data_IF_712956698038
#
_entry.id   IF_712956698038
#
_cell.length_a   1.000
_cell.length_b   1.000
_cell.length_c   1.000
_cell.angle_alpha   90.00
_cell.angle_beta   90.00
_cell.angle_gamma   90.00
#
_symmetry.space_group_name_H-M   'P 1'
#
loop_
_entity.id
_entity.type
_entity.pdbx_description
1 polymer ?
#
# COMPACT_ATOMS: atom_id res chain seq x y z
N UNK A 1 35.63 6.87 4.03
CA UNK A 1 34.16 7.20 4.50
C UNK A 1 33.77 7.53 6.13
N UNK A 2 33.19 7.99 6.65
CA UNK A 2 32.65 8.02 7.74
C UNK A 2 32.28 6.71 7.95
N UNK A 3 31.62 5.43 8.86
CA UNK A 3 30.90 4.09 9.00
C UNK A 3 29.90 4.64 9.33
N UNK A 4 28.56 4.36 8.67
CA UNK A 4 27.21 4.36 8.54
C UNK A 4 27.12 4.55 10.34
N UNK A 5 26.14 4.96 10.40
CA UNK A 5 25.49 5.75 12.07
C UNK A 5 24.72 4.41 12.19
N UNK A 6 24.90 3.60 13.19
CA UNK A 6 24.04 2.59 13.86
C UNK A 6 23.54 2.84 14.74
N UNK A 7 23.34 4.09 15.56
CA UNK A 7 22.34 4.34 16.55
C UNK A 7 21.16 4.24 16.54
N UNK A 8 20.17 4.24 17.47
CA UNK A 8 18.70 4.01 17.67
C UNK A 8 18.18 5.33 16.32
N UNK A 9 17.27 4.86 15.56
CA UNK A 9 16.78 5.51 15.04
C UNK A 9 14.96 5.68 15.05
N UNK A 10 14.43 6.89 15.40
CA UNK A 10 13.13 7.03 15.38
C UNK A 10 12.54 7.36 13.71
N UNK A 11 11.56 6.72 12.98
CA UNK A 11 10.93 6.78 11.49
C UNK A 11 12.50 7.22 10.88
N UNK A 12 13.33 5.69 10.61
CA UNK A 12 14.35 6.19 9.66
C UNK A 12 13.88 6.27 8.42
N UNK A 13 12.65 6.60 8.21
CA UNK A 13 12.61 6.42 6.71
C UNK A 13 10.85 7.82 6.77
N UNK A 14 11.65 8.77 6.36
CA UNK A 14 10.31 9.56 6.14
C UNK A 14 9.81 10.44 4.84
N UNK A 15 9.98 9.40 4.16
CA UNK A 15 9.43 9.95 2.36
C UNK A 15 7.80 9.90 2.72
N UNK A 16 6.90 10.94 2.02
CA UNK A 16 5.80 10.91 1.15
C UNK A 16 5.83 10.66 -0.26
N UNK A 17 4.79 9.38 -0.74
CA UNK A 17 4.96 9.53 -2.29
C UNK A 17 3.42 9.47 -2.43
N UNK A 18 2.88 10.32 -3.04
CA UNK A 18 1.55 10.76 -3.42
C UNK A 18 1.05 10.57 -5.13
N UNK A 19 -0.65 10.44 -5.04
CA UNK A 19 -1.51 10.79 -6.02
C UNK A 19 -2.55 11.59 -5.71
N UNK A 20 -2.91 11.99 -6.17
CA UNK A 20 -4.72 12.69 -6.19
C UNK A 20 -5.58 11.75 -4.95
N UNK A 21 -4.85 10.14 -5.57
CA UNK A 21 -6.03 9.50 -4.55
C UNK A 21 -5.47 8.75 -3.35
N UNK A 22 -4.93 9.45 -3.07
CA UNK A 22 -3.49 8.55 -1.81
C UNK A 22 -2.43 8.56 -1.98
N UNK A 23 -1.86 8.99 -0.63
CA UNK A 23 -0.30 8.73 -0.03
C UNK A 23 -0.23 8.05 0.95
N UNK A 24 1.47 7.67 0.83
CA UNK A 24 2.04 6.94 1.57
C UNK A 24 3.38 7.61 2.04
N UNK A 25 3.24 7.32 3.42
CA UNK A 25 4.79 7.69 4.09
C UNK A 25 5.25 6.70 4.59
N UNK A 26 6.80 6.23 4.73
CA UNK A 26 6.99 5.07 4.97
C UNK A 26 7.57 5.62 6.44
N UNK A 27 7.56 4.63 7.15
CA UNK A 27 8.09 5.17 8.47
C UNK A 27 9.35 4.34 8.76
N UNK A 28 9.83 2.82 8.07
CA UNK A 28 11.24 2.04 8.44
C UNK A 28 10.44 1.06 6.81
N UNK A 29 11.66 1.10 6.08
CA UNK A 29 12.31 0.27 4.71
C UNK A 29 12.91 -0.87 5.49
N UNK A 30 12.83 -1.83 4.35
CA UNK A 30 13.44 -2.88 4.52
C UNK A 30 15.13 -3.15 4.62
N UNK A 31 15.74 -1.86 3.94
CA UNK A 31 17.51 -1.84 4.25
C UNK A 31 17.38 -1.35 5.72
N UNK A 32 16.69 -0.17 6.45
CA UNK A 32 16.30 -0.01 7.58
C UNK A 32 16.00 -1.10 9.25
N UNK A 33 15.16 -2.10 8.51
CA UNK A 33 15.04 -3.63 9.18
C UNK A 33 15.90 -4.71 8.88
N UNK A 34 16.95 -4.57 7.81
CA UNK A 34 17.46 -6.05 7.54
C UNK A 34 16.09 -6.63 6.82
N UNK A 35 15.44 -6.94 6.02
CA UNK A 35 14.51 -7.06 5.28
C UNK A 35 13.57 -7.40 5.72
N UNK A 36 13.27 -7.45 7.28
CA UNK A 36 12.04 -8.36 7.57
C UNK A 36 11.47 -7.74 7.63
N UNK A 37 10.75 -6.20 7.94
CA UNK A 37 9.59 -5.17 8.18
C UNK A 37 9.58 -4.12 7.39
N UNK A 38 8.68 -3.91 6.47
CA UNK A 38 8.39 -2.67 5.94
C UNK A 38 7.00 -1.97 6.88
N UNK A 39 7.06 -0.70 6.72
CA UNK A 39 5.98 -0.04 8.08
C UNK A 39 6.13 1.13 7.16
N UNK A 40 4.45 1.52 6.75
CA UNK A 40 3.88 2.94 6.19
C UNK A 40 2.56 3.55 6.64
N UNK A 41 2.58 4.45 6.88
CA UNK A 41 1.25 4.64 6.36
C UNK A 41 0.42 5.26 5.31
N UNK A 42 -1.00 4.40 4.97
CA UNK A 42 -1.70 4.70 3.88
C UNK A 42 -2.62 5.87 4.70
N UNK A 43 -2.64 6.87 3.49
CA UNK A 43 -4.07 8.08 3.81
C UNK A 43 -4.74 8.09 2.58
N UNK A 44 -6.20 7.71 2.72
CA UNK A 44 -7.17 7.82 1.58
C UNK A 44 -8.04 9.01 1.38
N UNK A 45 -8.18 9.61 0.19
CA UNK A 45 -8.98 10.57 1.01
C UNK A 45 -10.25 10.25 0.61
N UNK A 46 -11.14 10.41 1.22
CA UNK A 46 -12.55 10.56 0.80
C UNK A 46 -13.33 10.68 -0.84
N UNK A 47 -13.07 10.25 -1.74
CA UNK A 47 -12.85 10.25 -2.98
C UNK A 47 -13.20 9.02 -4.12
N UNK A 48 -13.92 10.21 -5.01
CA UNK A 48 -15.01 9.12 -6.18
C UNK A 48 -14.28 8.31 -6.57
N UNK A 49 -13.33 7.40 -6.35
CA UNK A 49 -12.15 5.85 -6.73
C UNK A 49 -10.72 5.98 -6.50
N UNK A 50 -10.66 4.66 -6.15
CA UNK A 50 -9.20 4.70 -5.61
C UNK A 50 -8.71 4.00 -7.30
N UNK A 51 -7.18 4.61 -7.32
CA UNK A 51 -6.63 3.69 -8.77
C UNK A 51 -5.81 2.51 -8.13
N UNK A 52 -5.81 2.23 -7.29
CA UNK A 52 -5.37 0.67 -6.65
C UNK A 52 -6.09 -0.35 -7.31
N UNK A 53 -5.58 -1.70 -8.41
CA UNK A 53 -6.73 -2.33 -9.24
C UNK A 53 -6.41 -3.37 -7.38
N UNK A 54 -7.50 -4.66 -7.73
CA UNK A 54 -7.68 -5.94 -6.68
C UNK A 54 -6.27 -6.45 -6.82
N UNK A 55 -5.48 -6.83 -6.12
CA UNK A 55 -4.15 -7.41 -6.16
C UNK A 55 -4.36 -8.64 -5.11
N UNK A 56 -3.30 -9.58 -5.28
CA UNK A 56 -2.62 -10.38 -3.77
C UNK A 56 -0.66 -10.42 -3.91
N UNK A 57 -0.27 -11.07 -2.77
CA UNK A 57 1.01 -10.43 -2.69
C UNK A 57 1.19 -11.86 -2.85
N UNK A 58 2.60 -12.29 -3.69
CA UNK A 58 3.07 -13.79 -3.98
C UNK A 58 3.40 -14.14 -2.25
N UNK A 59 4.14 -13.41 -1.62
CA UNK A 59 5.77 -14.16 -1.03
C UNK A 59 5.46 -13.27 0.20
N UNK A 60 4.36 -12.44 0.75
CA UNK A 60 4.67 -11.37 2.33
C UNK A 60 3.20 -11.34 2.37
N UNK A 61 2.74 -11.14 3.66
CA UNK A 61 1.65 -11.04 4.65
C UNK A 61 1.37 -9.46 4.85
N UNK A 62 0.68 -8.64 4.38
CA UNK A 62 -0.18 -6.81 4.57
C UNK A 62 -0.78 -7.64 6.35
N UNK A 63 -0.07 -6.38 7.09
CA UNK A 63 -1.50 -6.59 8.44
C UNK A 63 -1.60 -4.96 8.37
N UNK A 64 -2.89 -4.59 8.17
CA UNK A 64 -3.55 -2.83 8.69
C UNK A 64 -3.62 -3.07 9.86
N UNK A 65 -3.89 -1.71 10.70
CA UNK A 65 -4.09 -1.51 11.70
C UNK A 65 -4.36 0.24 11.43
N UNK A 66 -5.89 1.00 12.24
CA UNK A 66 -6.80 1.41 11.59
C UNK A 66 -5.71 2.92 12.82
N UNK A 67 -5.69 4.15 11.97
CA UNK A 67 -5.59 4.89 12.83
C UNK A 67 -6.70 5.83 13.05
N UNK A 68 -7.40 6.02 11.66
CA UNK A 68 -8.28 7.59 11.44
C UNK A 68 -9.30 7.21 10.37
N UNK A 69 -10.49 7.93 10.41
CA UNK A 69 -11.16 7.09 9.48
C UNK A 69 -12.11 5.21 9.57
N UNK A 70 -12.47 5.14 8.64
CA UNK A 70 -13.00 3.88 7.95
C UNK A 70 -12.40 3.09 6.62
N UNK A 71 -11.85 2.52 6.59
CA UNK A 71 -11.66 2.03 5.13
C UNK A 71 -12.45 0.46 4.79
N UNK A 72 -13.05 0.43 4.26
CA UNK A 72 -13.58 -0.89 3.28
C UNK A 72 -13.05 -2.13 2.60
N UNK A 73 -12.49 -2.78 3.39
CA UNK A 73 -11.24 -3.88 3.04
C UNK A 73 -12.51 -5.28 2.43
N UNK A 74 -12.24 -5.23 1.03
CA UNK A 74 -12.68 -6.74 0.52
C UNK A 74 -11.44 -7.84 0.39
N UNK A 75 -11.69 -9.07 0.94
CA UNK A 75 -10.17 -10.05 0.69
C UNK A 75 -10.96 -11.15 0.52
N UNK A 76 -11.13 -11.78 -0.36
CA UNK A 76 -10.97 -13.06 -1.17
C UNK A 76 -12.73 -13.18 -1.10
N UNK A 77 -13.61 -12.01 -1.59
CA UNK A 77 -14.70 -11.46 -1.37
C UNK A 77 -15.60 -11.59 -0.49
N UNK A 78 -14.85 -11.54 0.64
CA UNK A 78 -15.58 -11.12 2.01
C UNK A 78 -14.87 -9.94 2.02
N UNK A 79 -16.17 -8.79 2.59
CA UNK A 79 -16.05 -7.58 3.61
C UNK A 79 -16.18 -7.24 4.69
N UNK A 80 -15.11 -6.43 4.85
CA UNK A 80 -15.03 -5.74 6.29
C UNK A 80 -14.96 -4.34 6.69
N UNK A 81 -14.98 -3.66 7.56
CA UNK A 81 -15.13 -2.06 7.85
C UNK A 81 -13.58 -2.65 8.60
N UNK A 82 -13.14 -1.38 8.59
CA UNK A 82 -12.02 -1.54 9.37
C UNK A 82 -11.29 0.42 9.67
N UNK A 83 -11.91 0.74 11.35
CA UNK A 83 -11.71 1.84 11.83
C UNK A 83 -10.52 1.75 12.91
N UNK A 84 -10.28 3.57 13.73
CA UNK A 84 -9.49 3.21 14.53
C UNK A 84 -9.26 2.29 15.88
N UNK A 85 -8.06 1.72 16.03
CA UNK A 85 -8.31 0.50 16.81
C UNK A 85 -7.85 -0.95 16.42
N UNK A 86 -8.88 -1.29 15.15
CA UNK A 86 -8.94 -2.24 14.54
C UNK A 86 -7.53 -3.33 13.72
N UNK A 87 -7.42 -4.15 13.50
CA UNK A 87 -6.79 -4.56 12.96
C UNK A 87 -7.09 -5.67 12.10
N UNK A 88 -6.57 -5.73 10.59
CA UNK A 88 -6.59 -6.97 9.68
C UNK A 88 -5.28 -7.32 8.87
N UNK A 89 -5.48 -8.89 9.30
CA UNK A 89 -3.93 -9.26 8.72
C UNK A 89 -4.67 -9.93 6.93
N UNK A 90 -4.07 -9.62 6.10
CA UNK A 90 -4.10 -9.93 4.58
C UNK A 90 -3.21 -11.34 4.25
N UNK A 91 -3.81 -12.59 4.53
CA UNK A 91 -2.60 -13.34 4.35
C UNK A 91 -2.51 -13.59 2.60
N UNK A 92 -0.68 -13.80 2.80
CA UNK A 92 -0.12 -14.02 1.14
C UNK A 92 -1.29 -15.19 0.43
N UNK A 93 -1.41 -14.30 -0.95
CA UNK A 93 -2.38 -15.10 -2.26
C UNK A 93 -3.40 -14.69 -2.01
N UNK A 94 -4.37 -13.92 -0.68
CA UNK A 94 -5.18 -13.49 -0.95
C UNK A 94 -6.17 -12.16 -1.56
N UNK A 95 -6.54 -12.53 -2.36
CA UNK A 95 -7.19 -11.28 -3.50
C UNK A 95 -7.57 -10.00 -2.51
N UNK A 96 -7.21 -9.01 -2.48
CA UNK A 96 -7.54 -8.09 -1.44
C UNK A 96 -7.73 -6.36 -2.46
N UNK A 97 -8.28 -5.71 -1.99
CA UNK A 97 -8.87 -4.05 -2.48
C UNK A 97 -9.32 -3.45 -1.07
N UNK A 98 -8.98 -2.11 -0.81
CA UNK A 98 -9.78 -0.78 -0.34
C UNK A 98 -10.49 -0.25 -0.98
N UNK A 99 -11.49 0.36 -0.47
CA UNK A 99 -12.51 1.80 -0.50
C UNK A 99 -12.25 2.63 0.75
N UNK A 100 -12.26 3.78 0.39
CA UNK A 100 -12.70 4.98 1.23
C UNK A 100 -14.46 5.25 0.81
N UNK A 101 -15.37 4.56 1.44
CA UNK A 101 -16.74 5.30 1.13
C UNK A 101 -17.67 6.30 1.88
N UNK A 102 -16.89 6.41 2.81
CA UNK A 102 -17.11 7.31 4.09
C UNK A 102 -16.97 8.73 3.70
N UNK A 103 -16.99 9.75 4.32
CA UNK A 103 -17.13 11.27 4.31
C UNK A 103 -15.87 11.81 4.93
N UNK A 104 -14.82 11.48 5.58
CA UNK A 104 -13.48 11.57 6.44
C UNK A 104 -12.68 10.43 5.84
N UNK A 105 -11.48 11.31 5.75
CA UNK A 105 -9.95 11.20 5.14
C UNK A 105 -9.99 9.69 6.39
N UNK A 106 -8.96 8.67 5.59
CA UNK A 106 -8.65 7.63 6.60
C UNK A 106 -7.11 7.50 6.35
N UNK A 107 -6.66 6.73 7.16
CA UNK A 107 -5.71 6.50 7.84
C UNK A 107 -5.16 5.43 8.61
N UNK A 108 -4.18 4.29 7.44
CA UNK A 108 -4.34 3.14 8.49
C UNK A 108 -2.27 2.91 8.42
N UNK A 109 -1.36 1.55 9.38
CA UNK A 109 -0.53 1.79 9.30
C UNK A 109 -0.61 -0.23 8.52
N UNK A 110 0.75 0.50 7.48
CA UNK A 110 0.45 -1.05 6.90
C UNK A 110 1.82 -1.33 7.50
N UNK A 111 1.74 -2.83 7.69
CA UNK A 111 3.09 -3.69 7.95
C UNK A 111 2.94 -4.79 7.25
N UNK A 112 4.18 -5.01 6.53
CA UNK A 112 4.40 -5.89 5.46
C UNK A 112 5.87 -6.61 6.10
N UNK A 113 6.04 -8.39 5.82
CA UNK A 113 6.05 -9.27 6.36
C UNK A 113 6.53 -10.11 5.44
N UNK A 114 7.47 -10.56 4.76
CA UNK A 114 9.19 -9.77 5.22
C UNK A 114 9.00 -8.83 3.96
N UNK A 115 9.79 -7.62 4.63
CA UNK A 115 10.10 -6.36 3.75
C UNK A 115 10.28 -6.46 2.20
N UNK A 116 9.40 -6.83 1.41
CA UNK A 116 9.49 -6.99 0.15
C UNK A 116 8.76 -5.83 -0.48
N UNK A 117 7.65 -5.07 -0.35
CA UNK A 117 7.45 -3.62 -0.80
C UNK A 117 8.03 -2.55 -0.08
N UNK A 118 8.77 -1.32 -0.82
CA UNK A 118 9.27 -0.41 -0.20
C UNK A 118 8.64 1.06 -1.15
N UNK A 119 9.97 1.75 -1.04
CA UNK A 119 9.38 3.08 -1.80
C UNK A 119 9.07 3.03 -3.00
N UNK A 120 10.39 2.40 -4.01
CA UNK A 120 10.70 2.02 -5.45
C UNK A 120 8.97 1.50 -5.97
N UNK A 121 8.59 0.78 -5.48
CA UNK A 121 7.15 0.48 -5.87
C UNK A 121 6.09 1.62 -6.20
N UNK A 122 6.12 2.31 -5.25
CA UNK A 122 5.01 3.38 -5.12
C UNK A 122 5.56 4.74 -5.67
N UNK A 123 6.97 5.12 -6.18
CA UNK A 123 7.33 5.80 -6.74
C UNK A 123 6.86 5.36 -8.10
N UNK A 124 7.31 4.43 -8.82
CA UNK A 124 6.85 3.59 -9.90
C UNK A 124 6.15 3.80 -10.61
N UNK A 125 4.69 3.21 -9.66
CA UNK A 125 3.36 3.10 -9.92
C UNK A 125 2.52 4.49 -9.62
N UNK A 126 2.79 5.27 -9.46
CA UNK A 126 2.52 7.03 -8.73
C UNK A 126 2.58 7.32 -9.83
N UNK A 127 4.24 6.96 -10.56
CA UNK A 127 4.35 8.02 -11.56
C UNK A 127 2.87 7.63 -12.51
N UNK A 128 3.20 6.85 -12.83
CA UNK A 128 2.64 6.01 -14.51
C UNK A 128 0.96 6.67 -14.01
N UNK A 129 0.46 6.67 -12.39
CA UNK A 129 -0.72 7.09 -12.37
C UNK A 129 -1.26 8.57 -12.45
N UNK A 130 -0.13 9.36 -11.88
CA UNK A 130 0.34 10.67 -12.36
C UNK A 130 0.56 11.43 -13.65
N UNK A 131 1.11 10.34 -14.49
CA UNK A 131 1.28 10.80 -15.70
C UNK A 131 -0.02 10.65 -16.33
N UNK A 132 -0.96 9.90 -16.32
CA UNK A 132 -2.41 9.91 -16.31
C UNK A 132 -3.31 10.86 -16.56
N UNK A 133 -2.76 11.77 -15.62
CA UNK A 133 -3.70 13.19 -15.20
C UNK A 133 -5.24 13.39 -15.16
N UNK A 134 -5.51 11.79 -14.21
CA UNK A 134 -7.33 11.75 -14.26
C UNK A 134 -7.56 11.14 -15.34
N UNK A 135 -6.73 10.49 -16.26
CA UNK A 135 -7.19 9.97 -17.73
C UNK A 135 -6.95 7.68 -16.88
N UNK A 136 -7.36 7.08 -17.95
CA UNK A 136 -6.79 5.95 -17.05
C UNK A 136 -5.10 5.51 -16.93
N UNK A 137 -4.62 5.45 -16.55
CA UNK A 137 -3.17 4.94 -16.28
C UNK A 137 -2.89 3.67 -17.63
N UNK A 138 -1.34 3.52 -17.88
CA UNK A 138 -0.99 2.63 -19.10
C UNK A 138 -0.83 1.33 -18.07
N UNK A 139 -1.85 0.55 -18.35
CA UNK A 139 -2.10 -0.84 -18.03
C UNK A 139 -1.06 -1.49 -18.17
N UNK A 140 -0.53 -1.63 -19.12
CA UNK A 140 0.38 -2.68 -18.99
C UNK A 140 1.85 -2.19 -17.94
N UNK A 141 2.43 -1.16 -18.28
CA UNK A 141 3.16 -0.36 -17.40
C UNK A 141 2.80 -1.06 -15.92
N UNK A 142 1.46 -0.73 -15.53
CA UNK A 142 1.23 -0.66 -13.79
C UNK A 142 1.52 -1.77 -13.91
N UNK A 143 1.03 -3.29 -14.71
CA UNK A 143 1.38 -4.77 -14.14
C UNK A 143 2.51 -5.02 -14.39
N UNK A 144 3.24 -4.47 -14.99
CA UNK A 144 4.71 -5.07 -15.18
C UNK A 144 5.77 -4.70 -13.77
N UNK A 145 5.23 -3.61 -13.34
CA UNK A 145 5.61 -2.89 -12.28
C UNK A 145 5.33 -4.00 -11.02
N UNK A 146 4.03 -4.28 -10.85
CA UNK A 146 3.45 -4.96 -9.89
C UNK A 146 3.90 -5.90 -9.59
N UNK A 147 3.88 -6.55 -10.67
CA UNK A 147 4.82 -8.25 -10.99
C UNK A 147 6.11 -8.01 -10.60
N UNK A 148 7.19 -7.01 -10.74
CA UNK A 148 8.78 -6.93 -10.31
C UNK A 148 8.74 -7.58 -8.93
N UNK A 149 7.68 -6.04 -7.81
CA UNK A 149 7.52 -6.25 -6.49
C UNK A 149 6.55 -6.81 -6.06
N UNK A 150 6.46 -7.99 -6.54
CA UNK A 150 5.32 -9.84 -6.10
C UNK A 150 4.16 -8.99 -5.70
N UNK A 151 3.70 -8.23 -6.33
CA UNK A 151 2.14 -7.91 -6.11
C UNK A 151 1.28 -8.62 -7.75
N UNK A 152 0.55 -9.54 -7.94
CA UNK A 152 -0.27 -10.42 -8.73
C UNK A 152 -2.17 -9.29 -9.22
N UNK A 153 -1.98 -8.61 -9.87
CA UNK A 153 -3.10 -7.92 -10.28
C UNK A 153 -4.39 -9.17 -10.40
N UNK A 154 -5.46 -9.05 -9.73
CA UNK A 154 -6.46 -9.76 -9.83
C UNK A 154 -7.05 -9.82 -11.26
N UNK A 155 -7.15 -10.95 -12.11
CA UNK A 155 -8.32 -10.55 -13.13
C UNK A 155 -9.69 -9.94 -13.24
N UNK A 156 -9.87 -9.44 -14.12
CA UNK A 156 -11.41 -8.56 -14.09
C UNK A 156 -12.57 -9.26 -13.61
N UNK A 157 -13.42 -9.05 -12.60
CA UNK A 157 -14.54 -9.74 -12.55
C UNK A 157 -15.04 -10.55 -13.67
N UNK A 158 -15.72 -11.29 -13.77
CA UNK A 158 -16.12 -12.20 -14.80
C UNK A 158 -17.67 -11.77 -15.09
N UNK A 159 -18.32 -11.07 -15.88
CA UNK A 159 -19.26 -10.38 -16.37
C UNK A 159 -20.46 -11.80 -16.37
#
# INVERSE_FOLDING_TARGET
MPAPDTGPRINPAEEIIATKGLAIRFLLTGESSNGSVATFELMVPCSEGLPAPAHSHDHYEETIYGLEGVLRWTVDGATVELGPGDVLCIPRGAVHRFDNKGNVDAKALCVITPAAIGPDYFRETFAVINEAAGGPPDRARMLEIMRRHGLTPAAPPKT
#
